data_IF_694469819071
#
_entry.id   IF_694469819071
#
_cell.length_a   1.000
_cell.length_b   1.000
_cell.length_c   1.000
_cell.angle_alpha   90.00
_cell.angle_beta   90.00
_cell.angle_gamma   90.00
#
_symmetry.space_group_name_H-M   'P 1'
#
loop_
_entity.id
_entity.type
_entity.pdbx_description
1 polymer ?
#
# COMPACT_ATOMS: atom_id res chain seq x y z
N UNK A 1 -14.07 30.25 16.49
CA UNK A 1 -14.22 28.87 14.89
C UNK A 1 -14.24 27.94 15.04
N UNK A 2 -15.28 26.66 14.91
CA UNK A 2 -14.79 25.43 15.23
C UNK A 2 -14.04 24.78 14.10
N UNK A 3 -13.03 24.01 14.05
CA UNK A 3 -12.17 23.05 12.87
C UNK A 3 -13.77 22.64 11.55
N UNK A 4 -14.55 22.34 12.06
CA UNK A 4 -15.41 21.84 11.30
C UNK A 4 -16.15 23.39 10.44
N UNK A 5 -16.07 24.42 10.96
CA UNK A 5 -16.97 25.53 10.41
C UNK A 5 -15.62 25.93 9.75
N UNK A 6 -14.75 26.11 9.76
CA UNK A 6 -13.44 26.23 9.00
C UNK A 6 -13.52 25.41 7.66
N UNK A 7 -13.51 24.53 8.20
CA UNK A 7 -13.82 23.22 6.78
C UNK A 7 -14.62 23.47 5.81
N UNK A 8 -16.00 23.72 6.47
CA UNK A 8 -17.12 24.28 5.70
C UNK A 8 -17.05 25.09 4.71
N UNK A 9 -16.89 26.29 5.32
CA UNK A 9 -16.77 27.71 4.86
C UNK A 9 -15.69 27.23 3.89
N UNK A 10 -14.63 26.78 3.94
CA UNK A 10 -13.75 26.63 2.82
C UNK A 10 -13.86 25.66 1.72
N UNK A 11 -14.90 24.46 2.05
CA UNK A 11 -15.24 24.02 1.46
C UNK A 11 -16.45 24.38 0.01
N UNK A 12 -17.63 24.69 0.96
CA UNK A 12 -18.40 25.91 0.09
C UNK A 12 -17.43 27.30 -0.78
N UNK A 13 -16.63 27.86 -0.51
CA UNK A 13 -15.60 28.73 -1.46
C UNK A 13 -15.05 27.94 -2.34
N UNK A 14 -14.62 26.92 -2.46
CA UNK A 14 -13.90 25.73 -3.10
C UNK A 14 -15.07 25.60 -4.48
N UNK A 15 -16.11 25.10 -3.42
CA UNK A 15 -17.01 24.70 -5.44
C UNK A 15 -17.86 25.68 -5.60
N UNK A 16 -18.24 27.29 -5.20
CA UNK A 16 -18.54 28.04 -5.90
C UNK A 16 -17.05 28.10 -6.78
N UNK A 17 -15.47 29.19 -6.55
CA UNK A 17 -14.73 29.21 -7.44
C UNK A 17 -14.80 28.12 -8.38
N UNK A 18 -14.95 27.23 -7.99
CA UNK A 18 -14.81 25.51 -9.01
C UNK A 18 -15.82 25.69 -10.17
N UNK A 19 -17.01 26.03 -9.66
CA UNK A 19 -18.04 26.32 -11.04
C UNK A 19 -18.19 27.56 -11.65
N UNK A 20 -17.64 28.59 -11.25
CA UNK A 20 -17.40 29.60 -11.70
C UNK A 20 -16.26 29.28 -12.90
N UNK A 21 -14.68 28.83 -12.44
CA UNK A 21 -13.47 28.39 -13.11
C UNK A 21 -14.52 27.73 -14.27
N UNK A 22 -15.18 26.63 -14.36
CA UNK A 22 -15.63 25.85 -15.42
C UNK A 22 -16.17 26.30 -16.36
N UNK A 23 -16.79 27.65 -16.09
CA UNK A 23 -17.50 28.48 -16.77
C UNK A 23 -17.29 29.71 -17.58
N UNK A 24 -16.02 30.39 -17.08
CA UNK A 24 -14.92 31.17 -17.82
C UNK A 24 -14.23 31.27 -18.55
N UNK A 25 -13.82 32.32 -19.80
CA UNK A 25 -13.09 32.16 -20.23
C UNK A 25 -11.72 32.29 -20.19
N UNK A 26 -10.70 32.19 -21.00
CA UNK A 26 -9.31 32.27 -20.32
C UNK A 26 -8.89 33.26 -19.29
N UNK A 27 -9.01 33.97 -19.82
CA UNK A 27 -8.50 35.68 -19.41
C UNK A 27 -9.16 35.11 -17.68
N UNK A 28 -10.65 35.24 -17.56
CA UNK A 28 -11.25 34.79 -16.26
C UNK A 28 -10.48 33.90 -15.37
N UNK A 29 -10.53 32.55 -16.46
CA UNK A 29 -10.02 31.61 -15.59
C UNK A 29 -8.31 32.00 -14.47
N UNK A 30 -7.89 32.71 -15.27
CA UNK A 30 -6.55 33.53 -14.41
C UNK A 30 -6.68 33.83 -13.18
N UNK A 31 -7.38 34.86 -13.18
CA UNK A 31 -8.19 35.45 -12.00
C UNK A 31 -9.41 34.63 -11.12
N UNK A 32 -10.01 33.85 -11.42
CA UNK A 32 -10.16 32.81 -10.67
C UNK A 32 -9.23 31.56 -10.08
N UNK A 33 -8.43 31.46 -10.85
CA UNK A 33 -7.33 30.76 -10.28
C UNK A 33 -6.40 31.36 -9.10
N UNK A 34 -6.40 32.78 -9.31
CA UNK A 34 -5.86 33.45 -8.18
C UNK A 34 -6.40 33.72 -6.88
N UNK A 35 -7.51 33.70 -7.20
CA UNK A 35 -8.80 33.93 -5.78
C UNK A 35 -9.00 32.68 -5.64
N UNK A 36 -8.94 31.10 -6.27
CA UNK A 36 -9.03 30.04 -5.33
C UNK A 36 -7.44 29.50 -4.35
N UNK A 37 -6.37 30.22 -4.76
CA UNK A 37 -5.42 30.55 -3.86
C UNK A 37 -5.17 31.09 -2.54
N UNK A 38 -5.75 32.82 -2.92
CA UNK A 38 -6.09 33.15 -1.97
C UNK A 38 -7.01 32.91 -0.68
N UNK A 39 -8.14 31.49 -1.67
CA UNK A 39 -9.01 31.43 -0.64
C UNK A 39 -8.57 29.88 0.34
N UNK A 40 -7.21 29.75 -0.32
CA UNK A 40 -6.98 27.91 0.12
C UNK A 40 -5.95 28.31 1.75
N UNK A 41 -5.15 29.75 0.75
CA UNK A 41 -4.08 30.52 2.03
C UNK A 41 -5.15 30.71 3.35
N UNK A 42 -6.16 31.45 2.99
CA UNK A 42 -6.81 31.85 3.96
C UNK A 42 -7.51 30.83 4.88
N UNK A 43 -7.71 29.47 4.47
CA UNK A 43 -8.03 28.23 5.08
C UNK A 43 -6.92 28.19 5.85
N UNK A 44 -5.98 27.41 5.23
CA UNK A 44 -4.50 27.09 6.11
C UNK A 44 -3.89 28.08 7.22
N UNK A 45 -4.02 29.60 6.85
CA UNK A 45 -4.12 30.49 8.12
C UNK A 45 -5.00 29.94 8.99
N UNK A 46 -6.44 30.06 8.49
CA UNK A 46 -7.48 29.46 9.92
C UNK A 46 -7.19 28.45 10.62
N UNK A 47 -6.86 27.41 9.59
CA UNK A 47 -6.57 26.16 10.49
C UNK A 47 -4.89 26.01 11.17
N UNK A 48 -4.24 26.81 11.24
CA UNK A 48 -3.17 26.99 11.73
C UNK A 48 -3.18 28.00 13.23
N UNK A 49 -4.12 28.79 12.95
CA UNK A 49 -4.54 29.70 14.44
C UNK A 49 -5.65 28.67 14.83
N UNK A 50 -6.73 27.53 14.51
CA UNK A 50 -6.76 27.01 15.78
C UNK A 50 -6.19 25.88 16.26
N UNK A 51 -5.04 25.14 15.26
CA UNK A 51 -3.99 24.33 16.10
C UNK A 51 -3.44 24.98 17.56
N UNK A 52 -2.92 26.66 16.63
CA UNK A 52 -2.04 27.21 18.17
C UNK A 52 -3.14 27.93 19.17
N UNK A 53 -4.24 27.74 18.93
CA UNK A 53 -5.38 28.33 20.02
C UNK A 53 -5.96 27.11 20.99
N UNK A 54 -5.73 25.60 20.09
CA UNK A 54 -6.07 24.27 20.72
C UNK A 54 -4.76 23.55 21.30
N UNK A 55 -3.90 24.05 21.27
CA UNK A 55 -2.97 23.07 21.51
C UNK A 55 -2.72 21.62 20.36
N UNK A 56 -3.53 21.17 19.84
CA UNK A 56 -3.38 20.62 18.91
C UNK A 56 -2.54 20.10 18.13
N UNK A 57 -1.73 19.35 17.68
CA UNK A 57 -1.11 19.14 16.51
C UNK A 57 -1.80 18.89 15.08
N UNK A 58 -1.18 19.86 13.93
CA UNK A 58 -1.96 19.32 12.21
C UNK A 58 -1.83 17.76 12.54
N UNK A 59 -2.84 17.19 11.47
CA UNK A 59 -2.26 16.30 11.22
C UNK A 59 -1.14 15.99 9.85
N UNK A 60 -0.36 15.17 9.97
CA UNK A 60 1.19 14.68 9.40
C UNK A 60 0.44 14.59 8.12
N UNK A 61 0.76 15.16 7.20
CA UNK A 61 0.83 15.29 5.66
C UNK A 61 2.01 14.16 5.17
N UNK A 62 1.75 13.70 4.62
CA UNK A 62 2.37 12.64 3.40
C UNK A 62 3.63 13.66 2.93
N UNK A 63 4.91 12.64 2.68
CA UNK A 63 6.01 13.44 1.86
C UNK A 63 5.65 14.19 0.40
N UNK A 64 6.16 15.14 -0.07
CA UNK A 64 5.25 15.87 -1.01
C UNK A 64 6.36 15.54 -1.85
N UNK A 65 5.30 15.07 -3.16
CA UNK A 65 6.40 13.79 -3.93
C UNK A 65 6.06 14.59 -5.57
N UNK A 66 7.14 14.93 -6.79
CA UNK A 66 6.72 15.29 -7.61
C UNK A 66 5.65 14.92 -8.52
N UNK A 67 4.87 15.38 -9.44
CA UNK A 67 3.47 14.71 -9.98
C UNK A 67 3.81 13.50 -10.95
N UNK A 68 4.89 14.29 -11.59
CA UNK A 68 5.60 12.92 -12.69
C UNK A 68 5.71 11.05 -12.00
N UNK A 69 6.69 11.49 -10.14
CA UNK A 69 6.81 10.81 -9.96
C UNK A 69 5.19 9.55 -9.03
N UNK A 70 4.54 11.03 -8.60
CA UNK A 70 3.04 9.98 -8.20
C UNK A 70 2.23 9.45 -9.35
N UNK A 71 2.29 10.08 -10.34
CA UNK A 71 1.80 9.44 -11.55
C UNK A 71 2.73 8.03 -12.12
N UNK A 72 3.85 7.92 -11.95
CA UNK A 72 4.93 6.72 -11.99
C UNK A 72 4.34 5.89 -11.24
N UNK A 73 4.13 6.12 -10.12
CA UNK A 73 4.14 5.23 -8.63
C UNK A 73 2.11 4.57 -8.69
N UNK A 74 1.18 5.38 -8.79
CA UNK A 74 -0.01 4.91 -9.07
C UNK A 74 -0.24 3.86 -10.46
N UNK A 75 0.24 4.40 -11.43
CA UNK A 75 0.11 3.62 -12.95
C UNK A 75 0.76 2.29 -12.18
N UNK A 76 2.10 2.25 -11.97
CA UNK A 76 2.91 0.93 -11.77
C UNK A 76 2.09 0.30 -10.58
N UNK A 77 1.52 0.60 -9.40
CA UNK A 77 1.36 -0.15 -8.80
C UNK A 77 -0.71 -0.67 -9.08
N UNK A 78 -1.03 0.23 -10.27
CA UNK A 78 -2.37 0.09 -10.82
C UNK A 78 -2.32 -1.59 -11.65
N UNK A 79 -1.22 -1.25 -11.86
CA UNK A 79 -1.25 -2.48 -13.34
C UNK A 79 -0.55 -3.70 -12.55
N UNK A 80 -0.27 -3.33 -11.06
CA UNK A 80 -0.42 -4.91 -10.35
C UNK A 80 -1.75 -4.93 -9.52
N UNK A 81 -2.53 -4.36 -9.53
CA UNK A 81 -3.85 -4.44 -9.11
C UNK A 81 -4.46 -5.09 -10.06
N UNK A 82 -4.47 -4.96 -11.71
CA UNK A 82 -4.97 -5.69 -12.43
C UNK A 82 -4.15 -6.87 -12.11
N UNK A 83 -3.16 -7.16 -12.49
CA UNK A 83 -2.50 -8.22 -12.62
C UNK A 83 -3.08 -9.53 -11.24
N UNK A 84 -3.30 -8.81 -9.89
CA UNK A 84 -3.55 -9.50 -8.77
C UNK A 84 -5.12 -9.86 -9.31
N UNK A 85 -6.15 -9.06 -10.15
CA UNK A 85 -7.45 -10.17 -10.34
C UNK A 85 -6.96 -11.11 -11.63
N UNK A 86 -6.04 -10.93 -12.36
CA UNK A 86 -6.01 -12.13 -13.11
C UNK A 86 -5.26 -12.96 -12.55
N UNK A 87 -4.14 -12.94 -11.50
CA UNK A 87 -3.98 -14.13 -10.78
C UNK A 87 -4.99 -14.99 -10.11
N UNK A 88 -5.82 -14.24 -9.19
CA UNK A 88 -7.33 -14.90 -8.37
C UNK A 88 -7.81 -15.89 -10.02
N UNK A 89 -8.62 -15.28 -10.87
CA UNK A 89 -8.93 -16.18 -12.12
C UNK A 89 -8.02 -17.32 -12.63
N UNK A 90 -6.34 -17.29 -13.04
CA UNK A 90 -6.32 -18.45 -13.44
C UNK A 90 -6.03 -19.35 -11.86
N UNK A 91 -5.72 -18.35 -11.04
CA UNK A 91 -5.19 -20.22 -9.69
C UNK A 91 -6.79 -20.62 -9.56
N UNK A 92 -7.87 -19.96 -9.25
CA UNK A 92 -9.19 -20.25 -9.03
C UNK A 92 -9.27 -21.61 -10.39
N UNK A 93 -8.70 -21.12 -11.77
CA UNK A 93 -9.09 -22.24 -12.36
C UNK A 93 -8.39 -23.55 -12.43
N UNK A 94 -7.29 -23.47 -11.68
CA UNK A 94 -6.23 -24.98 -11.17
C UNK A 94 -6.87 -25.16 -9.85
N UNK A 95 -7.30 -24.51 -9.00
CA UNK A 95 -7.64 -25.20 -7.70
C UNK A 95 -8.83 -26.19 -8.05
N UNK A 96 -8.72 -27.76 -7.09
CA UNK A 96 -9.22 -28.52 -7.05
C UNK A 96 -9.74 -29.01 -5.78
N UNK A 97 -8.97 -28.52 -4.85
CA UNK A 97 -9.61 -28.57 -3.32
C UNK A 97 -10.13 -26.94 -2.64
N UNK A 98 -10.87 -27.09 -1.77
CA UNK A 98 -11.11 -25.91 -1.10
C UNK A 98 -9.80 -25.41 -0.19
N UNK A 99 -8.82 -25.85 0.14
CA UNK A 99 -7.77 -25.50 0.80
C UNK A 99 -7.24 -24.51 -0.60
N UNK A 100 -6.75 -24.88 -1.61
CA UNK A 100 -6.60 -24.62 -2.89
C UNK A 100 -7.45 -22.89 -3.09
N UNK A 101 -8.86 -23.33 -3.13
CA UNK A 101 -9.31 -22.34 -3.38
C UNK A 101 -9.71 -20.80 -2.29
N UNK A 102 -9.47 -20.97 -1.34
CA UNK A 102 -8.71 -20.09 0.20
C UNK A 102 -7.59 -19.74 -0.50
N UNK A 103 -6.27 -20.46 -0.36
CA UNK A 103 -5.15 -20.13 -0.79
C UNK A 103 -4.72 -18.91 -1.74
N UNK A 104 -5.52 -19.66 -2.69
CA UNK A 104 -5.83 -18.66 -3.85
C UNK A 104 -5.81 -16.57 -3.85
N UNK A 105 -7.68 -17.24 -3.27
CA UNK A 105 -8.41 -16.18 -2.59
C UNK A 105 -7.19 -15.29 -1.96
N UNK A 106 -7.09 -15.74 -0.53
CA UNK A 106 -6.08 -14.85 0.43
C UNK A 106 -5.33 -14.06 -0.29
N UNK A 107 -4.35 -14.71 -1.58
CA UNK A 107 -2.89 -14.64 -1.76
C UNK A 107 -3.72 -13.30 -2.71
N UNK A 108 -4.30 -13.61 -3.91
CA UNK A 108 -4.47 -12.52 -4.70
C UNK A 108 -5.56 -11.45 -4.13
N UNK A 109 -6.00 -11.56 -3.28
CA UNK A 109 -6.98 -10.58 -2.50
C UNK A 109 -6.17 -9.50 -2.05
N UNK A 110 -5.38 -9.93 -1.14
CA UNK A 110 -4.06 -9.79 -0.55
C UNK A 110 -3.22 -8.57 -1.36
N UNK A 111 -2.79 -9.50 -2.49
CA UNK A 111 -1.78 -8.51 -3.27
C UNK A 111 -2.93 -7.22 -4.14
N UNK A 112 -3.98 -7.91 -4.48
CA UNK A 112 -4.95 -6.70 -4.89
C UNK A 112 -5.05 -5.13 -3.60
N UNK A 113 -5.72 -5.74 -2.82
CA UNK A 113 -5.32 -4.94 -1.69
C UNK A 113 -4.54 -3.91 -1.61
N UNK A 114 -3.20 -4.39 -1.62
CA UNK A 114 -1.72 -4.03 -1.43
C UNK A 114 -1.89 -2.97 -2.73
N UNK A 115 -1.84 -3.30 -3.69
CA UNK A 115 -1.83 -2.53 -5.15
C UNK A 115 -2.46 -1.69 -5.19
N UNK A 116 -3.82 -1.77 -4.77
CA UNK A 116 -5.28 -0.82 -5.32
C UNK A 116 -4.93 -0.20 -3.97
N UNK A 117 -4.72 -0.06 -2.80
CA UNK A 117 -4.57 0.96 -1.77
C UNK A 117 -3.43 1.81 -2.41
N UNK A 118 -2.24 1.54 -2.52
CA UNK A 118 -0.90 2.27 -2.79
C UNK A 118 -1.60 2.97 -4.26
N UNK A 119 -1.67 2.47 -4.94
CA UNK A 119 -2.38 3.28 -6.49
C UNK A 119 -3.09 4.15 -6.07
N UNK A 120 -4.30 3.75 -5.31
CA UNK A 120 -5.10 5.41 -5.11
C UNK A 120 -4.60 6.41 -3.87
N UNK A 121 -3.32 5.82 -3.22
CA UNK A 121 -2.82 7.21 -2.17
C UNK A 121 -1.74 8.20 -3.03
N UNK A 122 -0.94 7.50 -4.08
CA UNK A 122 -0.58 7.80 -4.83
C UNK A 122 -1.35 8.48 -6.14
N UNK A 123 -2.39 8.58 -6.04
CA UNK A 123 -3.65 9.67 -7.36
C UNK A 123 -4.10 10.37 -6.35
N UNK A 124 -4.39 10.62 -5.18
CA UNK A 124 -4.69 11.37 -4.37
C UNK A 124 -4.09 12.72 -4.47
N UNK A 125 -4.74 13.84 -4.44
CA UNK A 125 -3.94 15.38 -3.87
C UNK A 125 -3.29 15.09 -2.92
N UNK A 126 -1.96 15.88 -3.16
CA UNK A 126 -1.30 16.29 -1.57
C UNK A 126 -1.94 17.06 -0.97
N UNK A 127 -2.31 16.90 0.94
CA UNK A 127 -2.80 17.94 1.68
C UNK A 127 -3.96 17.60 1.80
N UNK A 128 -4.18 16.55 0.83
CA UNK A 128 -5.76 16.60 1.58
C UNK A 128 -6.08 15.09 2.47
N UNK A 129 -7.48 14.77 3.02
CA UNK A 129 -7.36 14.02 4.20
C UNK A 129 -7.67 12.40 3.72
N UNK A 130 -8.05 12.66 2.17
CA UNK A 130 -8.31 11.49 1.61
C UNK A 130 -6.60 10.72 1.20
N UNK A 131 -6.21 11.42 0.96
CA UNK A 131 -4.78 10.75 0.88
C UNK A 131 -4.17 10.86 1.98
N UNK A 132 -4.09 11.05 3.03
CA UNK A 132 -3.86 10.66 4.41
C UNK A 132 -4.28 9.26 4.74
N UNK A 133 -5.78 9.55 4.74
CA UNK A 133 -6.20 7.76 4.82
C UNK A 133 -6.00 6.80 3.83
N UNK A 134 -5.66 7.14 2.81
CA UNK A 134 -5.20 6.44 2.01
C UNK A 134 -3.39 5.75 2.22
N UNK A 135 -3.05 6.80 2.79
CA UNK A 135 -1.55 6.32 3.47
C UNK A 135 -1.46 5.39 4.26
N UNK A 136 -2.37 5.65 4.84
CA UNK A 136 -2.64 4.17 6.00
C UNK A 136 -2.94 3.22 5.55
N UNK A 137 -4.07 2.92 4.53
CA UNK A 137 -4.27 1.63 4.07
C UNK A 137 -2.87 1.14 3.20
N UNK A 138 -2.16 2.06 2.27
CA UNK A 138 -1.16 1.71 1.79
C UNK A 138 -0.07 1.31 2.77
N UNK A 139 0.26 1.26 4.13
CA UNK A 139 0.90 1.37 4.79
C UNK A 139 0.47 -0.12 5.64
N UNK A 140 -0.70 -0.33 5.55
CA UNK A 140 -1.51 -1.44 6.07
C UNK A 140 -1.18 -2.67 4.48
N UNK A 141 -1.12 -2.53 3.59
CA UNK A 141 -1.39 -2.85 2.63
C UNK A 141 0.43 -3.76 2.35
N UNK A 142 1.22 -3.81 2.77
CA UNK A 142 2.75 -4.32 2.98
C UNK A 142 2.81 -5.78 4.11
N UNK A 143 1.42 -5.60 5.13
CA UNK A 143 1.09 -6.62 6.31
C UNK A 143 0.23 -7.01 4.99
N UNK A 144 -0.57 -6.83 4.88
CA UNK A 144 -1.05 -7.75 4.19
C UNK A 144 -0.92 -8.10 2.94
N UNK A 145 -0.36 -8.10 1.85
CA UNK A 145 0.90 -8.85 1.28
C UNK A 145 1.55 -9.63 1.49
N UNK A 146 2.04 -9.68 2.62
CA UNK A 146 3.33 -10.80 3.41
C UNK A 146 2.44 -11.42 3.63
N UNK A 147 1.51 -11.66 4.73
CA UNK A 147 0.40 -12.70 5.02
C UNK A 147 0.10 -13.16 3.95
N UNK A 148 -0.71 -12.90 2.78
CA UNK A 148 -1.17 -13.37 1.45
C UNK A 148 -0.49 -13.95 0.74
N UNK A 149 0.86 -13.59 0.56
CA UNK A 149 1.72 -14.46 -0.27
C UNK A 149 2.33 -16.02 0.66
N UNK A 150 2.02 -15.81 1.66
CA UNK A 150 2.36 -17.52 2.98
C UNK A 150 1.15 -17.95 2.80
N UNK A 151 -0.18 -18.09 2.48
CA UNK A 151 -0.49 -18.50 2.31
C UNK A 151 -0.82 -19.60 0.93
N UNK A 152 -0.32 -19.79 0.13
CA UNK A 152 -0.21 -20.59 -0.64
C UNK A 152 0.87 -21.72 -0.38
N UNK A 153 1.86 -21.54 -0.13
CA UNK A 153 3.22 -22.00 0.85
C UNK A 153 2.95 -23.01 2.06
N UNK A 154 1.97 -22.25 3.07
CA UNK A 154 1.72 -22.98 3.98
C UNK A 154 0.39 -23.85 3.89
N UNK A 155 -0.54 -22.97 3.27
CA UNK A 155 -1.59 -24.04 3.15
C UNK A 155 -1.30 -25.58 2.59
N UNK A 156 -1.08 -24.94 0.98
CA UNK A 156 -1.23 -26.02 0.19
C UNK A 156 0.31 -27.11 -0.29
N UNK A 157 1.18 -26.36 0.29
CA UNK A 157 2.54 -27.01 -0.38
C UNK A 157 3.09 -27.81 1.05
N UNK A 158 2.96 -26.90 1.92
CA UNK A 158 3.58 -27.67 3.52
C UNK A 158 2.39 -27.97 4.21
N UNK A 159 0.76 -27.67 4.50
CA UNK A 159 0.17 -28.46 4.81
C UNK A 159 0.34 -28.58 6.53
N UNK A 160 -0.96 -29.47 6.63
CA UNK A 160 -0.35 -29.93 8.19
C UNK A 160 -1.27 -28.84 9.11
N UNK A 161 -0.18 -29.34 10.63
CA UNK A 161 -0.76 -28.58 11.57
C UNK A 161 0.82 -27.44 11.73
N UNK A 162 1.75 -27.30 11.50
CA UNK A 162 2.71 -26.41 11.43
C UNK A 162 2.71 -25.72 10.41
N UNK A 163 1.94 -25.64 8.80
CA UNK A 163 1.39 -25.08 8.06
C UNK A 163 -0.02 -24.22 8.72
N UNK A 164 -1.10 -24.79 8.79
CA UNK A 164 -1.85 -24.31 10.09
C UNK A 164 -1.28 -23.30 10.59
N UNK A 165 -0.76 -23.32 11.89
CA UNK A 165 -0.26 -22.75 13.34
C UNK A 165 0.81 -21.97 12.92
N UNK A 166 1.67 -21.87 11.73
CA UNK A 166 2.81 -20.85 11.64
C UNK A 166 1.87 -19.59 10.69
N UNK A 167 0.64 -20.10 9.98
CA UNK A 167 -0.14 -19.06 9.43
C UNK A 167 -0.93 -18.41 10.38
N UNK A 168 -1.64 -18.70 11.09
CA UNK A 168 -2.30 -18.40 12.35
C UNK A 168 -1.40 -17.46 13.20
N UNK A 169 -0.10 -17.69 13.65
CA UNK A 169 0.64 -16.71 14.38
C UNK A 169 0.61 -15.39 13.36
N UNK A 170 1.38 -15.69 12.07
CA UNK A 170 1.22 -15.14 11.17
C UNK A 170 0.67 -13.88 11.62
N UNK A 171 -0.73 -14.06 10.93
CA UNK A 171 -1.98 -13.33 10.80
C UNK A 171 -1.90 -12.58 11.93
N UNK A 172 -1.99 -13.30 13.13
CA UNK A 172 -2.00 -12.80 14.68
C UNK A 172 -1.18 -11.17 14.68
N UNK A 173 0.02 -11.76 14.30
CA UNK A 173 1.24 -10.50 14.43
C UNK A 173 0.73 -9.33 13.59
N UNK A 174 0.41 -9.42 12.22
CA UNK A 174 -0.11 -8.90 11.31
C UNK A 174 -1.40 -7.86 11.72
N UNK A 175 -2.37 -8.41 12.31
CA UNK A 175 -3.67 -7.96 12.99
C UNK A 175 -3.25 -6.79 14.12
N UNK A 176 -2.34 -7.55 14.77
CA UNK A 176 -1.53 -6.35 15.79
C UNK A 176 -0.52 -5.23 14.65
N UNK A 177 0.19 -5.14 13.48
CA UNK A 177 0.59 -4.02 12.97
C UNK A 177 -0.48 -3.53 12.37
N UNK A 178 -1.63 -4.23 11.49
CA UNK A 178 -2.16 -2.96 10.69
C UNK A 178 -3.37 -2.48 11.96
N UNK A 179 -3.33 -3.03 13.55
CA UNK A 179 -4.51 -2.28 14.29
C UNK A 179 -3.21 -0.78 14.76
N UNK A 180 -2.17 -1.37 15.29
CA UNK A 180 -1.34 -0.08 15.08
C UNK A 180 -0.95 1.10 14.06
N UNK A 181 -1.14 0.57 13.28
CA UNK A 181 -1.19 1.93 12.06
C UNK A 181 -2.18 2.24 12.04
N UNK A 182 -3.74 1.81 11.73
CA UNK A 182 -4.89 2.27 11.84
C UNK A 182 -5.08 3.37 13.56
N UNK A 183 -4.27 2.80 14.43
CA UNK A 183 -4.71 3.97 15.66
C UNK A 183 -3.09 5.25 15.67
N UNK A 184 -2.66 4.94 15.41
CA UNK A 184 -1.37 5.76 15.72
C UNK A 184 -1.00 6.48 14.46
N UNK A 185 -0.93 5.95 13.42
CA UNK A 185 -0.78 6.25 11.85
C UNK A 185 0.37 5.62 11.56
N UNK A 186 1.05 5.79 10.38
CA UNK A 186 1.93 4.72 9.82
C UNK A 186 3.52 5.23 10.10
N UNK A 187 3.54 6.76 10.50
CA UNK A 187 4.55 7.30 11.07
C UNK A 187 5.48 7.34 12.39
N UNK A 188 4.25 7.39 12.95
CA UNK A 188 4.32 7.55 14.82
C UNK A 188 4.97 6.37 15.42
N UNK A 189 4.99 5.19 14.64
CA UNK A 189 5.53 3.88 15.32
C UNK A 189 6.67 3.00 13.70
N UNK A 190 6.58 4.23 13.07
CA UNK A 190 7.78 3.88 11.50
C UNK A 190 9.20 2.94 12.07
N UNK A 191 9.79 2.74 13.66
CA UNK A 191 10.87 2.13 13.74
C UNK A 191 10.24 1.07 14.44
N UNK A 192 9.25 0.38 14.72
CA UNK A 192 8.69 -0.51 14.78
C UNK A 192 8.12 -1.01 13.02
N UNK A 193 7.52 -0.22 12.52
CA UNK A 193 6.70 -1.29 11.44
C UNK A 193 8.00 -1.56 10.75
N UNK A 194 8.42 -0.87 10.08
CA UNK A 194 9.93 -1.38 9.30
C UNK A 194 10.77 -2.81 9.58
N UNK A 195 11.25 -3.02 10.83
CA UNK A 195 11.51 -4.12 11.43
C UNK A 195 10.89 -5.09 11.26
N UNK A 196 9.63 -4.76 11.84
CA UNK A 196 8.30 -5.63 11.22
C UNK A 196 7.88 -6.57 10.02
N UNK A 197 7.85 -5.74 9.42
CA UNK A 197 8.14 -5.99 7.94
C UNK A 197 9.15 -6.82 7.20
N UNK A 198 10.10 -6.32 7.81
CA UNK A 198 11.48 -7.44 7.56
C UNK A 198 11.39 -9.00 8.18
N UNK A 199 11.01 -8.77 9.24
CA UNK A 199 10.98 -10.25 10.03
C UNK A 199 10.07 -10.99 9.97
N UNK A 200 8.90 -10.25 9.52
CA UNK A 200 7.92 -11.18 8.60
C UNK A 200 7.73 -11.80 7.73
N UNK A 201 8.72 -11.10 6.95
CA UNK A 201 8.45 -11.34 5.37
C UNK A 201 9.89 -12.63 5.35
N UNK A 202 10.94 -11.96 5.62
CA UNK A 202 11.81 -13.41 6.45
C UNK A 202 11.61 -14.11 7.08
N UNK A 203 10.44 -14.79 7.70
CA UNK A 203 9.83 -15.42 8.44
C UNK A 203 9.76 -16.38 7.64
N UNK A 204 9.87 -16.36 5.99
CA UNK A 204 10.16 -17.81 4.82
C UNK A 204 10.98 -18.15 5.25
N UNK A 205 12.23 -18.12 5.65
CA UNK A 205 13.39 -19.06 6.05
C UNK A 205 13.41 -20.02 6.88
N UNK A 206 11.81 -19.98 8.00
CA UNK A 206 11.53 -21.09 8.32
C UNK A 206 11.40 -22.28 7.83
N UNK A 207 10.67 -21.77 6.63
CA UNK A 207 9.58 -22.79 5.33
C UNK A 207 11.02 -22.72 4.76
N UNK A 208 12.06 -22.70 4.80
CA UNK A 208 13.15 -23.20 3.51
C UNK A 208 13.07 -24.67 3.73
N UNK A 209 13.92 -25.23 4.55
CA UNK A 209 14.12 -26.83 4.29
C UNK A 209 12.93 -27.61 4.23
N UNK A 210 11.27 -27.16 4.06
CA UNK A 210 10.71 -27.96 3.72
C UNK A 210 10.61 -27.30 1.92
N UNK A 211 10.70 -26.49 1.77
CA UNK A 211 10.54 -26.09 0.41
C UNK A 211 11.52 -26.62 -0.56
N UNK A 212 13.17 -26.55 0.33
CA UNK A 212 14.00 -26.85 -0.69
C UNK A 212 14.20 -28.60 -1.04
N UNK A 213 14.09 -29.39 0.06
CA UNK A 213 13.49 -30.83 -0.02
C UNK A 213 11.92 -31.14 -0.36
N UNK A 214 11.24 -30.64 -0.94
CA UNK A 214 9.98 -31.16 -1.80
C UNK A 214 10.31 -29.89 -3.10
N UNK A 215 10.35 -28.49 -3.05
CA UNK A 215 10.84 -27.72 -4.26
C UNK A 215 11.76 -27.32 -4.53
N UNK A 216 12.77 -27.54 -4.59
CA UNK A 216 14.04 -26.70 -5.17
C UNK A 216 13.59 -25.01 -5.44
N UNK A 217 13.05 -25.53 -6.78
CA UNK A 217 12.71 -23.88 -7.60
C UNK A 217 12.07 -23.43 -6.85
N UNK A 218 10.78 -23.45 -6.41
CA UNK A 218 9.95 -22.82 -5.67
C UNK A 218 10.69 -22.19 -4.65
N UNK A 219 11.45 -22.48 -3.90
CA UNK A 219 12.31 -22.07 -2.57
C UNK A 219 12.92 -20.90 -3.36
N UNK A 220 13.55 -21.25 -4.40
CA UNK A 220 14.57 -20.04 -5.45
C UNK A 220 13.47 -19.16 -5.28
N UNK A 221 12.30 -19.30 -5.54
CA UNK A 221 11.30 -18.03 -6.25
C UNK A 221 11.15 -17.16 -5.16
N UNK A 222 10.54 -17.94 -4.52
CA UNK A 222 10.46 -17.51 -2.82
C UNK A 222 11.59 -16.57 -2.19
N UNK A 223 12.68 -17.33 -2.72
CA UNK A 223 13.81 -16.42 -1.72
C UNK A 223 14.54 -15.12 -2.61
N UNK A 224 14.09 -15.69 -4.10
CA UNK A 224 14.08 -14.32 -5.43
C UNK A 224 13.95 -13.13 -4.57
N UNK A 225 12.35 -13.60 -4.70
CA UNK A 225 11.05 -12.49 -4.41
C UNK A 225 11.92 -11.85 -2.87
N UNK A 226 11.88 -12.41 -2.04
CA UNK A 226 12.62 -11.75 -0.84
C UNK A 226 14.02 -10.86 -0.69
N UNK A 227 14.48 -11.26 -1.90
CA UNK A 227 15.84 -10.10 -1.87
C UNK A 227 15.41 -9.30 -2.75
N UNK A 228 14.32 -8.94 -3.28
CA UNK A 228 13.76 -8.38 -4.42
C UNK A 228 13.49 -7.10 -3.86
N UNK A 229 12.54 -7.66 -2.38
CA UNK A 229 11.97 -6.77 -1.47
C UNK A 229 12.78 -5.77 -0.49
N UNK A 230 13.96 -6.70 -0.46
CA UNK A 230 14.89 -6.60 0.87
C UNK A 230 15.68 -4.93 0.01
N UNK A 231 16.11 -5.38 -1.47
CA UNK A 231 17.14 -4.50 -1.98
C UNK A 231 16.05 -3.50 -2.37
N UNK A 232 14.84 -3.12 -2.59
CA UNK A 232 14.01 -2.19 -3.06
C UNK A 232 14.06 -1.42 -1.34
N UNK A 233 14.68 -1.87 -0.16
CA UNK A 233 14.35 -1.17 0.87
C UNK A 233 15.69 0.33 0.69
N UNK A 234 16.42 0.14 -0.08
CA UNK A 234 17.58 0.92 -0.50
C UNK A 234 16.83 2.14 -1.36
N UNK A 235 16.53 2.13 -2.58
CA UNK A 235 16.01 3.71 -2.84
C UNK A 235 14.90 3.63 -1.88
N UNK A 236 13.43 2.93 -1.08
CA UNK A 236 12.83 3.52 -0.51
C UNK A 236 13.68 4.00 0.76
N UNK A 237 14.76 3.97 1.29
CA UNK A 237 15.27 5.01 2.13
C UNK A 237 16.12 6.25 1.49
N UNK A 238 16.23 6.25 0.51
CA UNK A 238 17.19 7.38 -0.10
C UNK A 238 15.85 8.69 -0.29
N UNK A 239 17.08 10.21 -0.32
CA UNK A 239 15.82 10.83 -0.30
C UNK A 239 15.65 11.93 -2.02
N UNK A 240 16.09 10.99 -3.05
CA UNK A 240 16.05 11.34 -4.06
C UNK A 240 14.61 11.50 -4.79
N UNK A 241 14.30 12.18 -5.85
CA UNK A 241 12.99 12.49 -6.69
C UNK A 241 12.25 11.65 -7.25
N UNK A 242 12.91 10.10 -7.56
CA UNK A 242 12.62 9.07 -8.55
C UNK A 242 12.70 7.93 -7.31
N UNK A 243 13.23 7.84 -6.05
CA UNK A 243 13.34 6.77 -5.39
C UNK A 243 12.59 5.44 -4.96
N UNK A 244 11.33 6.48 -4.62
CA UNK A 244 10.28 6.18 -4.07
C UNK A 244 9.43 5.32 -5.48
N UNK A 245 9.79 5.75 -6.78
CA UNK A 245 9.28 5.39 -8.19
C UNK A 245 9.92 3.63 -8.24
N UNK A 246 11.34 3.91 -8.36
CA UNK A 246 12.35 2.65 -8.29
C UNK A 246 12.18 1.75 -7.17
N UNK A 247 11.49 1.99 -5.85
CA UNK A 247 10.96 1.45 -4.95
C UNK A 247 9.70 0.02 -5.16
N UNK A 248 8.80 1.29 -5.74
CA UNK A 248 7.62 0.36 -6.77
C UNK A 248 7.82 -0.87 -7.60
N UNK A 249 9.11 -1.34 -8.26
CA UNK A 249 9.50 -1.90 -9.00
C UNK A 249 10.33 -3.23 -8.42
N UNK A 250 11.03 -2.66 -7.71
CA UNK A 250 11.45 -3.83 -6.86
C UNK A 250 9.92 -4.05 -5.65
N UNK A 251 8.78 -3.98 -5.56
CA UNK A 251 7.86 -4.37 -5.06
C UNK A 251 7.07 -5.06 -5.89
N UNK A 252 7.05 -5.08 -7.12
CA UNK A 252 6.46 -5.64 -8.44
C UNK A 252 7.05 -6.66 -8.31
N UNK A 253 9.05 -6.64 -8.53
CA UNK A 253 9.37 -7.73 -9.06
C UNK A 253 9.24 -8.81 -8.18
N UNK A 254 9.14 -8.58 -6.76
CA UNK A 254 9.55 -9.24 -5.64
C UNK A 254 8.23 -10.06 -5.81
N UNK A 255 6.63 -9.58 -5.97
CA UNK A 255 5.74 -10.29 -6.07
C UNK A 255 5.63 -11.04 -7.23
N UNK A 256 5.84 -10.24 -8.26
CA UNK A 256 6.00 -11.42 -9.50
C UNK A 256 6.66 -12.13 -9.46
N UNK A 257 7.84 -12.65 -9.01
CA UNK A 257 8.77 -13.79 -8.86
C UNK A 257 8.10 -14.82 -7.97
N UNK A 258 8.05 -14.38 -6.40
CA UNK A 258 6.74 -15.16 -5.65
C UNK A 258 5.54 -15.66 -6.13
N UNK A 259 4.82 -15.03 -7.20
CA UNK A 259 4.07 -14.88 -7.73
C UNK A 259 4.07 -16.32 -8.92
N UNK A 260 5.55 -16.04 -10.02
CA UNK A 260 5.97 -17.50 -10.88
C UNK A 260 5.88 -18.50 -9.78
N UNK A 261 6.71 -18.36 -9.23
CA UNK A 261 7.09 -20.01 -8.13
C UNK A 261 5.54 -20.42 -7.56
N UNK A 262 4.64 -19.58 -6.87
CA UNK A 262 3.59 -20.37 -6.71
C UNK A 262 2.60 -21.03 -7.17
N UNK A 263 2.44 -20.00 -8.19
CA UNK A 263 1.49 -20.55 -9.69
C UNK A 263 1.95 -21.47 -10.28
N UNK A 264 3.41 -21.66 -10.49
CA UNK A 264 4.20 -23.08 -11.11
C UNK A 264 3.92 -24.05 -10.54
N UNK A 265 4.05 -23.98 -9.28
CA UNK A 265 4.83 -24.92 -8.60
C UNK A 265 4.28 -25.77 -7.27
N UNK A 266 2.68 -24.74 -7.65
CA UNK A 266 1.96 -24.84 -6.15
C UNK A 266 0.25 -25.52 -6.61
N UNK A 267 0.22 -24.64 -7.73
CA UNK A 267 -1.39 -24.41 -8.88
C UNK A 267 -0.79 -25.62 -10.17
N UNK A 268 -0.28 -25.45 -10.74
CA UNK A 268 -0.07 -25.55 -12.06
C UNK A 268 0.44 -27.37 -11.67
N UNK A 269 1.37 -27.39 -11.07
CA UNK A 269 1.86 -28.95 -10.34
C UNK A 269 0.68 -30.01 -10.23
#
# INVERSE_FOLDING_TARGET
MTKKEIKQKYKIAKRKLKTEYKKAKLTQKKQLREELSKARAGFECDLSEYYLLTGKKPPEDPPRRPVLEEIGNAVTHGLGAIFAIVSLILMLNLSDRPIEYLAATVYSVGMFYMFSMSCLYHAFAHGSAVKRLFRRFDYTGVYTLIGATFAPPLLCFIGGTFGTVFAIIQWAIIALGITLIAVFGPTKLRKIHMPLYIVLGWSALLLLPSLIKGCFPLAMWILGGGVAYTLGIIPFMMKSKVSHFIWHFFVLAGAAMQWIGIYKYIFLA
#
